data_IF_380728183638
#
_entry.id   IF_380728183638
#
_cell.length_a   1.000
_cell.length_b   1.000
_cell.length_c   1.000
_cell.angle_alpha   90.00
_cell.angle_beta   90.00
_cell.angle_gamma   90.00
#
_symmetry.space_group_name_H-M   'P 1'
#
loop_
_entity.id
_entity.type
_entity.pdbx_description
1 polymer ?
#
# COMPACT_ATOMS: atom_id res chain seq x y z
N UNK A 1 -50.18 -29.10 -37.19
CA UNK A 1 -49.11 -29.27 -36.81
C UNK A 1 -48.85 -27.36 -36.81
N UNK A 2 -49.17 -27.02 -35.47
CA UNK A 2 -48.22 -27.05 -33.74
C UNK A 2 -47.23 -26.10 -34.06
N UNK A 3 -47.42 -24.65 -33.32
CA UNK A 3 -45.98 -23.97 -33.12
C UNK A 3 -45.40 -24.46 -31.93
N UNK A 4 -43.81 -24.29 -32.13
CA UNK A 4 -42.60 -24.73 -31.06
C UNK A 4 -43.02 -23.60 -30.03
N UNK A 5 -43.45 -24.51 -28.95
CA UNK A 5 -43.35 -24.14 -27.46
C UNK A 5 -42.19 -23.98 -26.69
N UNK A 6 -41.74 -22.85 -25.98
CA UNK A 6 -41.22 -22.44 -24.46
C UNK A 6 -39.35 -22.71 -24.61
N UNK A 7 -38.84 -21.91 -23.97
CA UNK A 7 -38.03 -21.51 -23.04
C UNK A 7 -37.78 -20.26 -22.21
N UNK A 8 -38.75 -19.73 -21.21
CA UNK A 8 -38.21 -19.08 -20.44
C UNK A 8 -36.96 -19.38 -19.59
N UNK A 9 -35.87 -18.87 -19.87
CA UNK A 9 -34.33 -19.39 -19.19
C UNK A 9 -33.82 -17.84 -18.27
N UNK A 10 -34.71 -17.03 -17.81
CA UNK A 10 -34.30 -16.12 -16.49
C UNK A 10 -34.87 -16.27 -15.60
N UNK A 11 -34.46 -16.65 -14.39
CA UNK A 11 -34.21 -16.06 -13.27
C UNK A 11 -33.26 -16.54 -12.15
N UNK A 12 -32.27 -17.39 -12.52
CA UNK A 12 -31.30 -18.16 -11.96
C UNK A 12 -29.36 -17.20 -11.66
N UNK A 13 -29.90 -16.14 -12.83
CA UNK A 13 -28.26 -15.42 -12.82
C UNK A 13 -28.65 -14.54 -11.83
N UNK A 14 -29.83 -14.13 -11.54
CA UNK A 14 -29.83 -12.63 -10.16
C UNK A 14 -30.24 -12.91 -8.99
N UNK A 15 -29.99 -14.08 -8.68
CA UNK A 15 -30.35 -15.01 -7.25
C UNK A 15 -28.43 -15.05 -7.10
N UNK A 16 -27.58 -15.39 -7.75
CA UNK A 16 -26.34 -16.26 -7.55
C UNK A 16 -25.55 -14.77 -7.34
N UNK A 17 -26.12 -13.87 -7.73
CA UNK A 17 -25.39 -12.51 -7.49
C UNK A 17 -25.81 -11.54 -6.08
N UNK A 18 -26.82 -12.01 -5.61
CA UNK A 18 -27.50 -11.57 -4.76
C UNK A 18 -26.73 -12.33 -3.43
N UNK A 19 -26.53 -13.77 -3.45
CA UNK A 19 -25.97 -14.23 -2.66
C UNK A 19 -24.29 -14.32 -2.53
N UNK A 20 -23.77 -13.65 -3.36
CA UNK A 20 -22.65 -13.44 -3.32
C UNK A 20 -21.97 -11.69 -3.03
N UNK A 21 -22.49 -11.19 -3.06
CA UNK A 21 -22.63 -9.84 -2.02
C UNK A 21 -23.17 -9.70 -0.60
N UNK A 22 -23.39 -10.59 -0.05
CA UNK A 22 -23.94 -11.25 1.06
C UNK A 22 -22.86 -11.69 1.58
N UNK A 23 -22.36 -12.61 0.84
CA UNK A 23 -21.32 -13.61 1.73
C UNK A 23 -19.97 -12.71 1.85
N UNK A 24 -19.43 -11.63 0.56
CA UNK A 24 -18.68 -11.03 1.00
C UNK A 24 -18.78 -9.92 2.28
N UNK A 25 -20.00 -9.47 2.36
CA UNK A 25 -20.68 -8.33 3.11
C UNK A 25 -20.10 -8.74 4.80
N UNK A 26 -20.56 -9.84 4.79
CA UNK A 26 -20.47 -11.06 5.87
C UNK A 26 -19.06 -11.33 6.50
N UNK A 27 -18.44 -11.71 5.57
CA UNK A 27 -16.98 -12.33 5.86
C UNK A 27 -15.77 -10.49 6.16
N UNK A 28 -16.88 -9.53 5.30
CA UNK A 28 -16.42 -8.21 6.01
C UNK A 28 -16.31 -7.81 7.15
N UNK A 29 -17.62 -8.03 7.73
CA UNK A 29 -17.64 -7.82 9.18
C UNK A 29 -17.06 -8.32 10.26
N UNK A 30 -17.31 -9.98 9.82
CA UNK A 30 -16.62 -11.14 10.65
C UNK A 30 -15.21 -10.57 10.40
N UNK A 31 -14.13 -10.14 9.85
CA UNK A 31 -13.08 -10.40 9.75
C UNK A 31 -13.02 -8.77 10.56
N UNK A 32 -13.51 -7.90 10.77
CA UNK A 32 -14.09 -6.43 11.52
C UNK A 32 -13.92 -6.51 12.81
N UNK A 33 -14.60 -7.37 12.84
CA UNK A 33 -15.23 -7.78 14.09
C UNK A 33 -13.76 -8.79 15.28
N UNK A 34 -13.70 -9.44 14.20
CA UNK A 34 -12.77 -10.00 15.03
C UNK A 34 -11.36 -9.05 14.77
N UNK A 35 -10.89 -8.30 14.12
CA UNK A 35 -9.81 -7.33 14.26
C UNK A 35 -10.27 -6.46 15.31
N UNK A 36 -11.55 -6.06 15.87
CA UNK A 36 -12.20 -5.07 16.88
C UNK A 36 -11.98 -5.93 18.50
N UNK A 37 -11.82 -7.02 18.16
CA UNK A 37 -12.13 -7.96 19.66
C UNK A 37 -10.55 -8.25 19.96
N UNK A 38 -9.46 -8.46 18.56
CA UNK A 38 -7.83 -8.96 19.21
C UNK A 38 -7.06 -7.28 19.08
N UNK A 39 -7.57 -6.27 18.39
CA UNK A 39 -6.58 -5.26 18.16
C UNK A 39 -6.39 -4.67 19.99
N UNK A 40 -6.88 -4.68 20.95
CA UNK A 40 -6.67 -4.20 22.05
C UNK A 40 -5.17 -5.65 23.07
N UNK A 41 -5.57 -6.81 22.44
CA UNK A 41 -4.29 -7.63 22.88
C UNK A 41 -3.45 -8.07 22.35
N UNK A 42 -3.45 -7.50 20.96
CA UNK A 42 -2.30 -7.81 19.98
C UNK A 42 -2.20 -6.62 19.34
N UNK A 43 -0.82 -5.73 19.80
CA UNK A 43 -0.44 -4.72 19.67
C UNK A 43 0.42 -4.17 17.85
N UNK A 44 -0.58 -5.19 16.89
CA UNK A 44 -0.12 -5.17 15.59
C UNK A 44 -0.77 -4.67 14.50
N UNK A 45 0.26 -3.74 14.55
CA UNK A 45 0.10 -2.88 13.77
C UNK A 45 -1.05 -2.82 12.14
N UNK A 46 -1.58 -2.10 12.19
CA UNK A 46 -2.75 -1.89 10.95
C UNK A 46 -2.28 -2.12 9.65
N UNK A 47 -0.72 -2.01 9.61
CA UNK A 47 0.26 -2.19 8.52
C UNK A 47 0.84 -3.93 8.03
N UNK A 48 0.64 -4.56 9.31
CA UNK A 48 0.54 -5.95 9.29
C UNK A 48 -0.65 -6.65 8.59
N UNK A 49 -1.96 -5.89 8.32
CA UNK A 49 -2.85 -6.13 7.27
C UNK A 49 -2.91 -6.17 5.77
N UNK A 50 -2.04 -5.69 5.29
CA UNK A 50 -1.59 -5.91 4.11
C UNK A 50 -1.35 -7.08 3.55
N UNK A 51 -0.83 -8.04 3.90
CA UNK A 51 0.13 -8.98 3.65
C UNK A 51 -1.37 -9.82 2.89
N UNK A 52 -2.32 -9.28 2.65
CA UNK A 52 -3.75 -9.87 2.85
C UNK A 52 -4.73 -9.07 1.87
N UNK A 53 -4.35 -8.05 1.15
CA UNK A 53 -4.96 -7.29 0.10
C UNK A 53 -4.33 -6.87 -0.80
N UNK A 54 -5.70 -6.77 -2.35
CA UNK A 54 -4.67 -6.81 -3.27
C UNK A 54 -5.05 -5.13 -3.48
N UNK A 55 -3.75 -4.33 -4.16
CA UNK A 55 -3.62 -3.14 -4.10
C UNK A 55 -4.24 -2.71 -5.80
N UNK A 56 -5.20 -2.15 -5.57
CA UNK A 56 -6.29 -2.22 -6.98
C UNK A 56 -6.02 -0.22 -6.96
N UNK A 57 -6.39 0.37 -8.11
CA UNK A 57 -6.17 1.64 -8.41
C UNK A 57 -7.58 2.13 -8.07
N UNK A 58 -7.47 3.24 -7.29
CA UNK A 58 -8.83 4.16 -6.64
C UNK A 58 -9.31 4.22 -7.92
N UNK A 59 -10.98 4.05 -8.00
CA UNK A 59 -11.71 4.73 -8.87
C UNK A 59 -11.95 5.92 -8.59
N UNK A 60 -11.50 7.17 -9.71
CA UNK A 60 -11.87 8.62 -9.94
C UNK A 60 -10.82 9.29 -8.42
N UNK A 61 -9.93 8.67 -8.79
CA UNK A 61 -8.63 9.68 -8.20
C UNK A 61 -8.17 10.82 -8.47
N UNK A 62 -8.92 11.41 -9.38
CA UNK A 62 -8.52 12.91 -10.06
C UNK A 62 -7.65 12.80 -10.36
N UNK A 63 -7.51 14.13 -11.55
CA UNK A 63 -6.14 13.98 -12.55
C UNK A 63 -4.81 15.15 -11.63
N UNK A 64 -5.22 15.65 -10.53
CA UNK A 64 -4.17 16.45 -9.50
C UNK A 64 -3.77 15.56 -8.98
N UNK A 65 -3.87 14.69 -8.40
CA UNK A 65 -3.52 14.46 -6.95
C UNK A 65 -1.77 13.58 -7.66
N UNK A 66 -0.67 14.19 -6.87
CA UNK A 66 0.43 13.89 -7.19
C UNK A 66 0.99 13.78 -6.22
N UNK A 67 2.26 12.39 -5.80
CA UNK A 67 3.13 12.42 -4.70
C UNK A 67 4.70 12.41 -6.02
N UNK A 68 5.96 13.46 -5.35
CA UNK A 68 6.75 13.70 -5.32
C UNK A 68 7.84 13.37 -4.39
N UNK A 69 9.07 12.89 -4.65
CA UNK A 69 10.07 13.30 -3.41
C UNK A 69 11.08 13.85 -3.96
N UNK A 70 11.35 14.90 -2.55
CA UNK A 70 12.23 15.83 -3.05
C UNK A 70 13.53 15.89 -4.37
N UNK A 71 13.83 16.85 -4.66
CA UNK A 71 14.86 16.68 -5.83
C UNK A 71 16.52 15.97 -4.91
N UNK A 72 16.41 14.61 -5.36
CA UNK A 72 17.61 13.59 -5.16
C UNK A 72 17.52 12.90 -6.35
N UNK A 73 19.18 13.17 -7.01
CA UNK A 73 19.03 12.32 -8.03
C UNK A 73 19.11 10.93 -7.86
N UNK A 74 19.96 10.64 -6.83
CA UNK A 74 20.26 8.86 -5.96
C UNK A 74 20.37 8.99 -4.67
N UNK A 75 19.85 7.78 -3.90
CA UNK A 75 20.12 8.08 -2.56
C UNK A 75 21.16 7.55 -2.00
N UNK A 76 21.96 8.09 -1.02
CA UNK A 76 22.55 7.56 -0.08
C UNK A 76 22.53 6.52 0.59
N UNK A 77 23.27 5.65 1.31
CA UNK A 77 23.46 4.58 2.14
C UNK A 77 22.21 4.68 3.35
N UNK A 78 21.99 5.92 3.80
CA UNK A 78 21.40 6.37 4.43
C UNK A 78 20.79 7.83 4.52
N UNK A 79 19.36 7.97 4.67
CA UNK A 79 19.16 9.67 4.02
C UNK A 79 17.80 9.54 4.99
N UNK A 80 17.29 10.88 5.16
CA UNK A 80 16.10 11.27 5.20
C UNK A 80 15.34 11.82 3.94
N UNK A 81 14.28 11.13 3.31
CA UNK A 81 13.37 11.47 2.47
C UNK A 81 12.59 12.43 2.21
N UNK A 82 12.48 13.74 1.98
CA UNK A 82 10.82 14.19 1.93
C UNK A 82 10.02 13.84 0.47
N UNK A 83 8.68 13.56 1.16
CA UNK A 83 7.93 12.96 0.32
C UNK A 83 6.80 14.29 0.18
N UNK A 84 6.54 14.64 -0.60
CA UNK A 84 5.52 15.76 -1.03
C UNK A 84 3.95 15.00 -1.90
N UNK A 85 3.30 15.57 -1.17
CA UNK A 85 1.95 15.05 -1.46
C UNK A 85 0.80 16.30 -2.28
N UNK A 86 0.61 16.38 -3.19
CA UNK A 86 -0.50 17.63 -3.72
C UNK A 86 -1.79 17.08 -4.47
N UNK A 87 -2.70 17.99 -4.24
CA UNK A 87 -3.55 17.74 -5.67
C UNK A 87 -4.39 16.92 -5.15
N UNK A 88 -4.67 16.68 -3.65
CA UNK A 88 -6.28 15.70 -2.93
C UNK A 88 -7.03 16.70 -2.57
N UNK A 89 -8.16 16.60 -3.40
CA UNK A 89 -9.47 17.16 -2.95
C UNK A 89 -9.93 17.26 -1.46
N UNK A 90 -9.74 15.59 -1.08
CA UNK A 90 -11.21 15.49 0.47
C UNK A 90 -9.53 14.77 0.76
N UNK A 91 -8.90 15.41 2.04
CA UNK A 91 -7.60 14.48 2.44
C UNK A 91 -8.81 14.12 3.64
N UNK A 92 -7.81 12.46 3.93
CA UNK A 92 -8.91 11.75 4.78
C UNK A 92 -7.41 11.07 5.58
N UNK A 93 -7.88 10.78 7.21
CA UNK A 93 -7.20 10.27 8.08
C UNK A 93 -6.92 9.01 7.90
N UNK A 94 -7.52 7.99 6.38
CA UNK A 94 -7.54 7.03 6.22
C UNK A 94 -6.47 6.86 5.14
N UNK A 95 -6.07 8.01 4.33
CA UNK A 95 -4.91 7.88 3.46
C UNK A 95 -3.47 8.00 3.97
N UNK A 96 -2.48 7.03 3.60
CA UNK A 96 -1.40 6.38 3.73
C UNK A 96 -0.49 6.66 2.71
N UNK A 97 0.96 7.09 2.89
CA UNK A 97 1.92 6.55 2.14
C UNK A 97 2.63 5.37 2.45
N UNK A 98 2.84 4.69 1.51
CA UNK A 98 4.08 3.31 1.85
C UNK A 98 5.29 4.06 0.79
N UNK A 99 6.59 2.59 0.74
CA UNK A 99 7.69 2.83 0.77
C UNK A 99 7.94 1.52 -0.46
N UNK A 100 7.94 1.26 -1.49
CA UNK A 100 7.70 0.01 -2.19
C UNK A 100 9.27 -0.12 -2.59
N UNK A 101 9.34 -1.59 -3.01
CA UNK A 101 11.10 -2.04 -3.20
C UNK A 101 10.77 -3.26 -3.82
N UNK A 102 11.39 -3.75 -4.91
CA UNK A 102 11.83 -3.09 -5.93
C UNK A 102 10.45 -2.03 -6.64
N UNK A 103 11.25 -0.90 -7.42
CA UNK A 103 10.02 0.36 -7.85
C UNK A 103 8.78 0.03 -8.76
N UNK A 104 9.41 -1.44 -9.64
CA UNK A 104 8.62 -2.21 -10.35
C UNK A 104 8.30 -3.59 -9.82
N UNK A 105 7.83 -3.34 -8.70
CA UNK A 105 6.97 -4.55 -8.30
C UNK A 105 5.56 -4.69 -8.44
N UNK A 106 5.12 -5.67 -9.03
CA UNK A 106 3.97 -6.11 -9.17
C UNK A 106 3.03 -5.82 -8.07
N UNK A 107 2.13 -5.23 -7.33
CA UNK A 107 1.25 -4.85 -6.84
C UNK A 107 -0.16 -5.45 -6.62
N UNK A 108 0.06 -6.28 -7.53
CA UNK A 108 -1.08 -7.38 -8.52
C UNK A 108 -1.03 -8.57 -7.19
N UNK A 109 -1.99 -9.09 -7.70
CA UNK A 109 -2.19 -10.69 -6.91
C UNK A 109 -1.29 -11.59 -6.95
N UNK A 110 -0.16 -11.81 -6.22
CA UNK A 110 0.51 -13.06 -6.65
C UNK A 110 -0.09 -14.47 -6.48
N UNK A 111 -0.93 -14.71 -7.87
CA UNK A 111 -1.54 -16.20 -7.63
C UNK A 111 -0.43 -17.88 -7.46
N UNK A 112 0.93 -17.31 -8.09
CA UNK A 112 1.73 -18.58 -7.74
C UNK A 112 1.93 -18.58 -6.02
N UNK A 113 1.65 -17.49 -5.16
CA UNK A 113 2.42 -18.06 -3.76
C UNK A 113 1.66 -18.53 -3.11
N UNK A 114 -0.34 -18.65 -3.79
CA UNK A 114 -0.97 -19.23 -2.92
C UNK A 114 -1.05 -20.42 -2.33
N UNK A 115 0.20 -20.96 -4.03
CA UNK A 115 0.51 -22.81 -3.96
C UNK A 115 1.35 -22.92 -2.34
N UNK A 116 2.63 -21.71 -2.39
CA UNK A 116 3.67 -21.91 -0.93
C UNK A 116 2.57 -21.71 0.23
N UNK A 117 1.31 -20.89 0.38
CA UNK A 117 0.56 -20.53 1.52
C UNK A 117 -0.32 -22.34 1.83
N UNK A 118 -0.58 -22.87 0.69
CA UNK A 118 -1.06 -24.19 0.79
C UNK A 118 -0.46 -24.79 1.86
N UNK A 119 0.57 -24.55 1.24
CA UNK A 119 2.15 -26.24 2.31
C UNK A 119 2.44 -25.35 3.37
N UNK A 120 2.06 -24.04 3.55
CA UNK A 120 2.44 -24.12 5.19
C UNK A 120 0.85 -23.97 5.66
N UNK A 121 -0.03 -24.36 5.41
CA UNK A 121 -1.48 -24.49 5.86
C UNK A 121 -2.25 -23.26 6.30
N UNK A 122 -2.02 -22.13 5.26
CA UNK A 122 -2.63 -21.04 5.59
C UNK A 122 -3.85 -20.76 4.44
N UNK A 123 -4.44 -21.49 4.66
CA UNK A 123 -5.74 -21.87 3.40
C UNK A 123 -6.80 -20.79 3.14
N UNK A 124 -6.14 -19.47 4.24
CA UNK A 124 -7.29 -18.25 3.42
C UNK A 124 -7.00 -18.06 1.88
N UNK A 125 -8.28 -17.72 1.56
CA UNK A 125 -8.47 -17.21 0.24
C UNK A 125 -8.53 -15.31 0.03
N UNK A 126 -7.08 -14.89 0.49
CA UNK A 126 -7.14 -13.59 0.69
C UNK A 126 -5.74 -13.51 -0.71
N UNK A 127 -5.84 -12.92 -1.08
CA UNK A 127 -4.69 -11.87 -2.47
C UNK A 127 -3.64 -11.72 -1.83
N UNK A 128 -2.30 -12.54 -1.50
CA UNK A 128 -1.27 -11.90 -1.09
C UNK A 128 -0.08 -11.40 -2.39
N UNK A 129 -0.02 -10.14 -1.41
CA UNK A 129 1.21 -9.14 -2.70
C UNK A 129 2.09 -10.00 -2.97
N UNK A 130 2.52 -9.63 -4.35
CA UNK A 130 4.26 -10.15 -4.49
C UNK A 130 4.81 -9.68 -3.67
N UNK A 131 5.11 -7.86 -3.83
CA UNK A 131 6.28 -7.38 -2.97
C UNK A 131 5.09 -6.44 -1.99
N UNK A 132 5.73 -6.76 -0.81
CA UNK A 132 5.72 -5.55 0.51
C UNK A 132 6.15 -4.31 0.38
N UNK A 133 5.20 -3.50 0.69
CA UNK A 133 5.96 -2.38 1.17
C UNK A 133 6.53 -2.19 2.22
N UNK A 134 8.08 -1.74 1.80
CA UNK A 134 9.06 -1.97 3.20
C UNK A 134 8.72 -0.71 4.50
N UNK A 135 7.85 0.06 4.48
CA UNK A 135 7.76 0.93 5.28
C UNK A 135 6.41 1.97 5.08
N UNK A 136 5.39 2.64 5.98
CA UNK A 136 4.11 3.28 5.74
C UNK A 136 3.74 3.83 7.21
N UNK A 137 3.43 4.95 6.80
CA UNK A 137 2.99 6.34 7.36
C UNK A 137 1.71 6.88 6.85
N UNK A 138 0.69 7.05 7.97
CA UNK A 138 -0.68 7.95 7.52
C UNK A 138 0.14 9.01 7.31
N UNK A 139 -0.57 9.80 6.07
CA UNK A 139 -0.87 11.00 5.88
C UNK A 139 -1.00 12.20 6.60
N UNK A 140 -2.08 12.01 7.45
CA UNK A 140 -2.30 12.70 8.68
C UNK A 140 -1.01 12.87 9.67
N UNK A 141 0.01 12.03 9.51
CA UNK A 141 0.90 12.44 10.63
C UNK A 141 1.43 13.87 10.30
N UNK A 142 1.40 14.68 8.46
CA UNK A 142 1.30 16.11 8.64
C UNK A 142 -0.28 16.64 9.37
N UNK A 143 0.25 17.16 10.22
CA UNK A 143 -0.87 17.90 10.87
C UNK A 143 -1.96 18.85 9.89
N UNK A 144 -1.22 19.53 8.95
CA UNK A 144 -1.83 20.65 8.24
C UNK A 144 -2.50 19.89 7.41
N UNK A 145 -2.42 18.40 7.23
CA UNK A 145 -2.92 17.52 5.96
C UNK A 145 -5.10 17.78 5.89
N UNK A 146 -5.07 16.91 7.44
CA UNK A 146 -6.78 17.29 7.27
C UNK A 146 -7.67 18.31 7.42
N UNK A 147 -6.75 19.65 8.11
CA UNK A 147 -7.15 20.77 7.71
C UNK A 147 -6.70 21.72 6.37
N UNK A 148 -6.34 21.03 5.70
CA UNK A 148 -6.23 21.63 4.34
C UNK A 148 -5.00 22.77 4.17
N UNK A 149 -4.77 22.75 5.70
CA UNK A 149 -3.65 24.24 5.06
C UNK A 149 -3.02 24.76 4.08
N UNK A 150 -1.98 23.71 3.42
CA UNK A 150 -0.92 23.62 2.72
C UNK A 150 -1.97 24.04 1.60
N UNK A 151 -3.06 24.95 0.89
CA UNK A 151 -3.95 25.08 -0.26
C UNK A 151 -2.74 24.98 -1.67
N UNK A 152 -3.19 24.61 -2.66
CA UNK A 152 -2.96 24.27 -3.97
C UNK A 152 -3.97 24.72 -4.95
N UNK A 153 -3.98 25.88 -5.57
CA UNK A 153 -4.80 26.00 -7.07
C UNK A 153 -4.98 24.98 -8.10
N UNK A 154 -5.43 24.28 -8.77
CA UNK A 154 -4.93 23.69 -9.56
C UNK A 154 -5.70 23.96 -11.14
N UNK A 155 -7.01 24.85 -10.83
CA UNK A 155 -7.48 25.16 -12.31
C UNK A 155 -7.76 26.54 -12.00
N UNK A 156 -7.61 27.80 -12.87
CA UNK A 156 -7.99 28.89 -12.65
C UNK A 156 -9.01 29.24 -13.90
N UNK A 157 -10.12 30.12 -13.69
CA UNK A 157 -10.97 30.83 -14.72
C UNK A 157 -10.97 32.48 -14.28
N UNK A 158 -10.27 33.15 -14.93
CA UNK A 158 -10.56 34.64 -14.86
C UNK A 158 -10.17 34.72 -13.35
N UNK A 159 -8.47 34.55 -13.10
CA UNK A 159 -8.22 34.66 -12.08
C UNK A 159 -8.71 33.92 -11.08
N UNK A 160 -9.58 33.14 -10.64
CA UNK A 160 -10.71 33.29 -9.55
C UNK A 160 -10.02 31.33 -9.43
N UNK A 161 -9.86 31.16 -8.80
CA UNK A 161 -9.38 29.72 -8.25
C UNK A 161 -10.46 28.55 -8.18
N UNK A 162 -10.89 27.61 -9.21
CA UNK A 162 -11.76 26.93 -9.27
C UNK A 162 -11.68 25.68 -8.78
N UNK A 163 -10.83 25.23 -8.37
CA UNK A 163 -10.20 23.47 -7.90
C UNK A 163 -9.01 23.99 -6.59
N UNK A 164 -9.62 24.26 -6.13
CA UNK A 164 -8.57 24.13 -4.50
C UNK A 164 -8.38 22.52 -4.17
N UNK A 165 -7.11 22.53 -4.02
CA UNK A 165 -6.81 20.94 -3.45
C UNK A 165 -5.71 21.13 -2.64
N UNK A 166 -5.52 20.15 -1.53
CA UNK A 166 -4.69 20.09 -0.53
C UNK A 166 -3.70 19.05 -0.65
N UNK A 167 -2.45 19.68 0.26
CA UNK A 167 -0.69 19.28 0.21
C UNK A 167 -0.42 18.21 1.40
N UNK A 168 0.41 17.78 1.80
CA UNK A 168 1.12 17.27 2.91
C UNK A 168 2.49 17.28 2.40
N UNK A 169 3.29 16.76 3.74
CA UNK A 169 4.32 16.98 3.47
C UNK A 169 4.81 15.39 4.62
N UNK A 170 5.77 14.43 4.03
CA UNK A 170 6.09 13.23 4.94
C UNK A 170 7.80 13.32 5.07
N UNK A 171 8.27 12.61 6.04
CA UNK A 171 9.60 12.38 5.81
C UNK A 171 9.23 11.27 6.43
N UNK A 172 10.57 10.18 6.04
CA UNK A 172 10.62 8.81 5.38
C UNK A 172 12.56 9.18 5.60
N UNK A 173 12.44 8.02 6.91
CA UNK A 173 14.05 7.72 6.93
C UNK A 173 14.22 6.48 5.85
N UNK A 174 15.47 6.57 5.17
CA UNK A 174 15.46 5.25 4.00
C UNK A 174 16.94 5.12 4.24
N UNK A 175 16.91 3.78 4.49
CA UNK A 175 18.10 2.66 4.03
C UNK A 175 18.17 1.94 3.07
N UNK A 176 19.89 1.55 2.28
CA UNK A 176 19.73 1.17 1.09
C UNK A 176 19.61 -0.29 1.21
N UNK A 177 18.52 -0.83 0.65
CA UNK A 177 17.86 -2.33 0.70
C UNK A 177 18.83 -2.33 -0.61
N UNK A 178 19.42 -2.14 -1.50
CA UNK A 178 20.04 -3.13 -2.74
C UNK A 178 19.19 -2.63 -3.87
N UNK A 179 17.92 -2.21 -3.69
CA UNK A 179 17.17 -2.00 -4.78
C UNK A 179 16.46 -0.77 -4.78
N UNK A 180 15.86 -0.25 -6.06
CA UNK A 180 15.03 0.76 -6.44
C UNK A 180 13.90 1.04 -5.26
N UNK A 181 13.66 2.09 -4.79
CA UNK A 181 12.51 2.69 -4.10
C UNK A 181 10.95 3.14 -4.83
N UNK A 182 10.05 2.88 -4.93
CA UNK A 182 8.97 4.13 -4.88
C UNK A 182 8.14 4.56 -3.60
N UNK A 183 7.47 5.39 -4.29
CA UNK A 183 6.35 6.23 -2.43
C UNK A 183 4.94 6.09 -3.62
N UNK A 184 4.42 5.38 -2.55
CA UNK A 184 2.89 5.24 -3.33
C UNK A 184 1.91 5.74 -2.39
N UNK A 185 0.62 6.48 -3.07
CA UNK A 185 -0.28 6.97 -2.10
C UNK A 185 -1.25 5.92 -2.27
N UNK A 186 -1.67 5.49 -1.04
CA UNK A 186 -2.92 5.06 -1.02
C UNK A 186 -4.27 5.96 -0.06
N UNK A 187 -5.99 5.39 -0.53
CA UNK A 187 -6.28 5.57 0.30
C UNK A 187 -7.48 4.23 1.10
N UNK A 188 -8.19 4.70 1.75
CA UNK A 188 -9.00 3.45 2.46
C UNK A 188 -8.68 3.06 3.28
N UNK A 189 -7.33 3.05 3.53
CA UNK A 189 -6.98 2.85 5.12
C UNK A 189 -6.20 1.38 4.91
N UNK A 190 -6.04 0.57 5.61
CA UNK A 190 -5.21 -0.57 5.20
C UNK A 190 -6.17 -2.19 5.33
N UNK A 191 -7.42 -1.57 5.46
CA UNK A 191 -8.39 -2.63 5.25
C UNK A 191 -8.94 -2.82 3.62
N UNK A 192 -9.36 -1.89 2.87
CA UNK A 192 -9.41 -1.59 1.59
C UNK A 192 -8.66 -0.83 1.03
N UNK A 193 -7.15 -0.87 0.87
CA UNK A 193 -6.54 -0.09 0.06
C UNK A 193 -6.99 0.23 -1.30
N UNK A 194 -6.50 1.31 -1.74
CA UNK A 194 -6.01 1.11 -3.06
C UNK A 194 -5.58 2.00 -3.63
N UNK A 195 -4.71 2.56 -4.48
CA UNK A 195 -3.38 3.65 -4.93
C UNK A 195 -3.94 4.52 -5.69
N UNK A 196 -3.92 5.59 -5.24
CA UNK A 196 -3.90 7.30 -5.81
C UNK A 196 -3.22 7.58 -6.83
N UNK A 197 -1.71 7.42 -6.46
CA UNK A 197 -0.58 7.80 -7.20
C UNK A 197 0.56 7.18 -7.10
N UNK A 198 1.72 7.04 -7.47
CA UNK A 198 2.74 6.97 -7.34
C UNK A 198 3.74 7.82 -7.66
N UNK A 199 4.69 7.60 -7.36
CA UNK A 199 6.03 8.47 -7.52
C UNK A 199 6.92 8.22 -8.44
N UNK A 200 8.25 8.81 -8.98
CA UNK A 200 9.04 8.19 -9.97
C UNK A 200 9.88 7.37 -8.75
N UNK A 201 10.45 6.21 -9.40
CA UNK A 201 11.71 5.28 -8.94
C UNK A 201 13.02 6.39 -8.42
N UNK A 202 13.27 5.56 -7.80
CA UNK A 202 14.98 6.16 -7.13
C UNK A 202 15.78 5.36 -6.55
N UNK A 203 17.00 5.73 -7.07
CA UNK A 203 18.10 4.46 -6.99
C UNK A 203 19.14 4.83 -6.02
N UNK A 204 19.54 3.84 -5.32
CA UNK A 204 20.57 4.22 -4.46
C UNK A 204 22.01 4.67 -5.34
N UNK A 205 22.80 5.24 -4.75
CA UNK A 205 24.32 5.36 -5.28
C UNK A 205 24.73 4.58 -5.44
N UNK A 206 24.97 3.23 -4.62
CA UNK A 206 25.78 2.42 -4.60
C UNK A 206 24.57 1.26 -4.07
N UNK A 207 23.88 0.75 -4.95
CA UNK A 207 22.81 -0.79 -4.28
C UNK A 207 23.66 -2.06 -3.72
N UNK A 208 24.80 -2.27 -4.15
CA UNK A 208 25.89 -3.13 -3.93
C UNK A 208 26.80 -3.13 -2.54
N UNK A 209 26.50 -1.83 -2.08
CA UNK A 209 27.60 -1.32 -0.53
C UNK A 209 27.07 -2.67 0.48
N UNK A 210 28.03 -3.33 0.82
CA UNK A 210 28.13 -3.70 1.86
C UNK A 210 27.81 -2.99 3.07
N UNK A 211 26.47 -3.05 3.60
CA UNK A 211 26.14 -2.35 4.67
C UNK A 211 26.11 -3.67 6.39
N UNK A 212 25.50 -3.38 7.14
CA UNK A 212 24.89 -3.95 8.37
C UNK A 212 25.83 -5.49 8.61
N UNK A 213 27.13 -5.05 9.17
CA UNK A 213 27.77 -6.18 9.31
C UNK A 213 27.60 -6.79 10.75
N UNK A 214 27.27 -8.01 10.98
CA UNK A 214 26.94 -8.47 11.71
C UNK A 214 27.78 -9.23 13.16
N UNK A 215 28.24 -9.33 13.66
CA UNK A 215 29.52 -9.80 14.55
C UNK A 215 28.69 -11.40 15.68
N UNK A 216 28.84 -12.33 14.90
CA UNK A 216 28.24 -13.68 15.85
C UNK A 216 29.50 -14.49 16.09
N UNK A 217 29.50 -14.69 17.60
CA UNK A 217 30.61 -16.19 18.02
C UNK A 217 30.80 -17.35 17.02
N UNK A 218 31.48 -17.97 16.77
CA UNK A 218 31.51 -19.19 15.80
C UNK A 218 31.01 -20.20 16.88
N UNK A 219 31.28 -20.19 18.16
CA UNK A 219 30.94 -21.34 19.26
C UNK A 219 31.05 -20.67 20.44
N UNK A 220 31.22 -21.79 21.56
CA UNK A 220 31.19 -21.21 23.12
C UNK A 220 32.87 -20.61 23.46
N UNK A 221 33.61 -20.90 22.64
CA UNK A 221 35.33 -20.81 23.02
C UNK A 221 35.15 -19.52 22.71
N UNK A 222 34.97 -18.51 22.13
CA UNK A 222 35.04 -17.52 22.19
C UNK A 222 36.28 -16.71 21.52
N UNK A 223 36.95 -17.59 20.50
CA UNK A 223 38.50 -17.54 20.10
C UNK A 223 38.36 -17.10 18.56
N UNK A 224 37.23 -17.34 17.69
CA UNK A 224 37.07 -16.88 16.47
C UNK A 224 35.27 -15.75 16.60
N UNK A 225 35.23 -15.27 15.46
CA UNK A 225 33.68 -14.61 15.64
C UNK A 225 33.82 -14.20 13.93
N UNK A 226 32.54 -14.39 13.43
CA UNK A 226 31.82 -14.23 12.09
C UNK A 226 31.82 -13.12 11.58
N UNK A 227 32.12 -12.75 10.58
CA UNK A 227 31.33 -11.22 10.19
C UNK A 227 30.30 -11.53 8.60
N UNK A 228 29.08 -11.45 9.02
CA UNK A 228 28.71 -11.05 7.84
C UNK A 228 27.42 -9.93 7.48
N UNK A 229 27.73 -9.36 6.43
CA UNK A 229 27.41 -8.41 5.45
C UNK A 229 26.06 -8.40 4.80
N UNK A 230 24.61 -7.62 5.13
CA UNK A 230 23.92 -7.97 4.45
C UNK A 230 24.14 -7.18 3.34
#
# INVERSE_FOLDING_TARGET
MEPPKFSLLFPLLFSYALLVFDVSCSLHKALENSTTEFGNHTALSDFRLLNRRSLITCPGSGPYVRIEVGQISQLSDEQYVTVSISGVLNPSKSDWVAMISPSHSDTSVCAQNAILYLQTGDLSLLPLLCHYPVKAQYVSNDLDYIGCKKKECRAYHKGICLVATCGATLTFHVINIRTEIEFVLFRGGFLTPCIVARSRPIDFKNPNQPLYGHLSSVDSTGTMVSNHFH
#
